data_IF_525646098691
#
_entry.id   IF_525646098691
#
_cell.length_a   1.000
_cell.length_b   1.000
_cell.length_c   1.000
_cell.angle_alpha   90.00
_cell.angle_beta   90.00
_cell.angle_gamma   90.00
#
_symmetry.space_group_name_H-M   'P 1'
#
loop_
_entity.id
_entity.type
_entity.pdbx_description
1 polymer ?
#
# COMPACT_ATOMS: atom_id res chain seq x y z
N UNK A 1 -4.73 -5.58 -10.42
CA UNK A 1 -6.07 -6.19 -9.97
C UNK A 1 -7.32 -5.49 -9.59
N UNK A 2 -7.05 -4.30 -8.14
CA UNK A 2 -8.16 -3.79 -7.82
C UNK A 2 -9.27 -3.27 -8.97
N UNK A 3 -8.45 -2.94 -10.05
CA UNK A 3 -9.28 -1.41 -11.18
C UNK A 3 -9.74 -2.47 -11.97
N UNK A 4 -8.11 -2.25 -12.63
CA UNK A 4 -8.58 -2.91 -14.05
C UNK A 4 -9.34 -4.07 -14.50
N UNK A 5 -9.96 -5.23 -14.18
CA UNK A 5 -9.88 -6.03 -14.80
C UNK A 5 -8.92 -6.85 -15.74
N UNK A 6 -9.27 -7.16 -16.94
CA UNK A 6 -9.28 -7.57 -18.38
C UNK A 6 -7.73 -8.39 -17.56
N UNK A 7 -8.15 -9.66 -16.43
CA UNK A 7 -6.84 -10.45 -16.17
C UNK A 7 -6.28 -11.20 -17.14
N UNK A 8 -6.89 -11.68 -18.16
CA UNK A 8 -6.50 -12.88 -18.94
C UNK A 8 -6.45 -12.48 -20.70
N UNK A 9 -6.53 -10.79 -20.71
CA UNK A 9 -6.47 -10.35 -21.67
C UNK A 9 -5.27 -9.35 -22.00
N UNK A 10 -5.35 -8.35 -23.54
CA UNK A 10 -4.61 -8.30 -23.91
C UNK A 10 -2.77 -8.67 -23.59
N UNK A 11 -2.40 -9.86 -23.21
CA UNK A 11 -0.79 -11.01 -23.46
C UNK A 11 -0.75 -10.80 -21.61
N UNK A 12 -1.80 -10.03 -20.75
CA UNK A 12 -1.47 -10.22 -19.53
C UNK A 12 -0.96 -12.23 -18.82
N UNK A 13 0.03 -11.93 -18.17
CA UNK A 13 0.29 -13.37 -17.10
C UNK A 13 -0.68 -13.28 -15.99
N UNK A 14 -0.64 -14.66 -15.63
CA UNK A 14 -1.30 -14.60 -14.21
C UNK A 14 -0.45 -14.07 -12.86
N UNK A 15 -1.28 -13.41 -12.57
CA UNK A 15 -0.90 -13.00 -11.06
C UNK A 15 -0.86 -13.66 -9.52
N UNK A 16 -0.31 -13.53 -8.97
CA UNK A 16 -0.25 -14.30 -7.31
C UNK A 16 -2.17 -14.54 -7.02
N UNK A 17 -2.63 -13.01 -7.17
CA UNK A 17 -4.06 -12.52 -6.71
C UNK A 17 -5.12 -13.53 -7.69
N UNK A 18 -4.56 -13.39 -8.67
CA UNK A 18 -5.84 -14.05 -9.86
C UNK A 18 -5.79 -15.35 -9.74
N UNK A 19 -4.37 -16.51 -9.13
CA UNK A 19 -4.25 -17.54 -8.54
C UNK A 19 -5.35 -17.84 -7.33
N UNK A 20 -4.83 -16.90 -6.33
CA UNK A 20 -5.16 -17.19 -5.33
C UNK A 20 -7.14 -16.70 -5.01
N UNK A 21 -7.19 -15.53 -5.91
CA UNK A 21 -9.13 -15.55 -5.89
C UNK A 21 -10.11 -16.86 -6.78
N UNK A 22 -9.14 -17.33 -7.68
CA UNK A 22 -9.69 -18.71 -8.71
C UNK A 22 -9.47 -20.29 -7.66
N UNK A 23 -8.52 -20.04 -6.81
CA UNK A 23 -8.14 -21.41 -6.21
C UNK A 23 -8.74 -20.87 -4.59
N UNK A 24 -8.64 -20.20 -4.00
CA UNK A 24 -9.50 -19.88 -2.75
C UNK A 24 -10.86 -18.99 -2.59
N UNK A 25 -11.49 -19.50 -3.24
CA UNK A 25 -12.78 -17.84 -3.61
C UNK A 25 -13.37 -17.95 -2.18
N UNK A 26 -13.20 -18.70 -0.95
CA UNK A 26 -13.69 -19.15 -0.01
C UNK A 26 -12.71 -17.70 1.05
N UNK A 27 -12.40 -17.31 0.68
CA UNK A 27 -10.80 -16.23 1.24
C UNK A 27 -11.43 -14.90 0.91
N UNK A 28 -12.38 -14.77 -0.05
CA UNK A 28 -12.61 -13.20 -0.55
C UNK A 28 -14.51 -13.45 0.24
N UNK A 29 -14.88 -12.68 1.36
CA UNK A 29 -15.83 -12.23 1.72
C UNK A 29 -17.01 -12.70 1.06
N UNK A 30 -17.14 -12.40 -0.17
CA UNK A 30 -17.87 -12.18 -1.30
C UNK A 30 -17.97 -13.44 -2.43
N UNK A 31 -16.81 -14.42 -2.17
CA UNK A 31 -16.44 -15.03 -3.29
C UNK A 31 -16.28 -14.69 -4.30
N UNK A 32 -15.96 -13.08 -4.63
CA UNK A 32 -15.54 -12.38 -5.93
C UNK A 32 -14.03 -12.97 -6.14
N UNK A 33 -13.75 -12.36 -7.78
CA UNK A 33 -11.99 -12.06 -8.13
C UNK A 33 -12.19 -10.37 -8.77
N UNK A 34 -10.88 -10.58 -9.56
CA UNK A 34 -10.71 -8.91 -9.54
C UNK A 34 -10.54 -9.38 -11.06
N UNK A 35 -11.24 -10.47 -11.87
CA UNK A 35 -11.40 -10.27 -13.37
C UNK A 35 -11.69 -9.47 -14.15
N UNK A 36 -13.02 -8.67 -13.77
CA UNK A 36 -13.34 -7.43 -14.41
C UNK A 36 -13.19 -6.54 -13.80
N UNK A 37 -12.94 -6.37 -12.22
CA UNK A 37 -13.11 -5.61 -11.67
C UNK A 37 -14.32 -4.94 -11.82
N UNK A 38 -13.50 -3.18 -12.13
CA UNK A 38 -14.14 -2.24 -12.38
C UNK A 38 -13.97 -1.45 -14.18
N UNK A 39 -13.17 -2.62 -14.96
CA UNK A 39 -12.86 -2.76 -16.00
C UNK A 39 -12.29 -1.43 -16.94
N UNK A 40 -11.70 -0.82 -15.28
CA UNK A 40 -10.53 0.51 -16.03
C UNK A 40 -9.66 0.13 -17.09
N UNK A 41 -9.44 -1.16 -17.43
CA UNK A 41 -8.45 -1.09 -18.47
C UNK A 41 -9.36 -0.66 -19.93
N UNK A 42 -10.41 -1.51 -19.87
CA UNK A 42 -11.33 -0.79 -21.05
C UNK A 42 -11.97 0.76 -20.69
N UNK A 43 -12.03 1.07 -19.84
CA UNK A 43 -12.89 2.65 -19.10
C UNK A 43 -12.18 3.60 -18.69
N UNK A 44 -10.63 3.14 -18.69
CA UNK A 44 -9.24 4.72 -18.25
C UNK A 44 -10.26 5.69 -18.76
N UNK A 45 -10.45 6.33 -20.04
CA UNK A 45 -11.32 7.56 -20.46
C UNK A 45 -12.07 8.29 -20.01
N UNK A 46 -13.35 7.30 -19.55
CA UNK A 46 -14.08 8.01 -18.31
C UNK A 46 -14.15 8.21 -17.21
N UNK A 47 -12.84 7.17 -16.37
CA UNK A 47 -12.20 7.45 -15.22
C UNK A 47 -11.42 8.41 -14.96
N UNK A 48 -10.48 8.99 -15.94
CA UNK A 48 -9.84 10.28 -15.73
C UNK A 48 -11.03 11.50 -16.31
N UNK A 49 -11.51 11.92 -17.34
CA UNK A 49 -12.84 12.76 -17.65
C UNK A 49 -13.64 12.79 -16.06
N UNK A 50 -14.02 11.93 -15.29
CA UNK A 50 -14.11 12.03 -13.96
C UNK A 50 -13.72 12.84 -12.63
N UNK A 51 -12.47 12.33 -12.91
CA UNK A 51 -11.09 13.25 -12.21
C UNK A 51 -10.47 14.74 -12.64
N UNK A 52 -10.62 14.87 -13.69
CA UNK A 52 -10.87 16.27 -14.19
C UNK A 52 -12.21 16.83 -14.09
N UNK A 53 -13.21 16.16 -13.76
CA UNK A 53 -14.47 17.22 -13.53
C UNK A 53 -14.30 17.16 -11.83
N UNK A 54 -14.54 16.47 -11.62
CA UNK A 54 -14.19 17.00 -9.60
C UNK A 54 -12.64 17.78 -9.72
N UNK A 55 -11.81 18.02 -10.17
CA UNK A 55 -10.62 18.77 -10.45
C UNK A 55 -9.59 18.54 -9.32
N UNK A 56 -9.50 17.26 -9.72
CA UNK A 56 -8.09 16.25 -9.25
C UNK A 56 -7.05 16.71 -10.08
N UNK A 57 -5.79 17.08 -9.59
CA UNK A 57 -4.71 17.54 -10.12
C UNK A 57 -3.28 16.27 -10.45
N UNK A 58 -3.59 15.25 -9.87
CA UNK A 58 -2.83 14.09 -9.67
C UNK A 58 -3.52 12.69 -9.35
N UNK A 59 -3.19 11.91 -10.23
CA UNK A 59 -3.83 10.16 -9.90
C UNK A 59 -2.52 9.40 -9.22
N UNK A 60 -2.67 8.61 -8.55
CA UNK A 60 -1.87 7.66 -8.56
C UNK A 60 -2.84 6.06 -8.50
N UNK A 61 -1.45 6.00 -9.67
CA UNK A 61 -2.34 4.02 -10.12
C UNK A 61 -1.04 3.57 -9.90
N UNK A 62 -1.07 1.89 -10.25
CA UNK A 62 0.03 1.03 -10.49
C UNK A 62 -0.63 0.58 -11.38
N UNK A 63 1.37 -0.29 -11.77
CA UNK A 63 1.25 -1.11 -13.30
C UNK A 63 1.37 -2.21 -13.02
N UNK A 64 0.44 -3.32 -13.28
CA UNK A 64 0.57 -4.30 -13.12
C UNK A 64 1.77 -5.47 -13.49
N UNK A 65 2.65 -5.55 -12.82
CA UNK A 65 3.89 -6.41 -13.26
C UNK A 65 3.58 -7.27 -14.39
N UNK A 66 2.44 -8.60 -13.84
CA UNK A 66 2.61 -9.50 -15.21
C UNK A 66 1.69 -9.21 -16.34
N UNK A 67 1.27 -7.65 -16.66
CA UNK A 67 0.35 -7.07 -17.70
C UNK A 67 2.29 -6.44 -18.17
N UNK A 68 2.95 -6.22 -18.14
CA UNK A 68 4.24 -5.97 -18.34
C UNK A 68 4.93 -7.01 -18.98
N UNK A 69 5.51 -7.90 -17.99
CA UNK A 69 5.98 -9.00 -18.34
C UNK A 69 5.31 -10.21 -17.60
N UNK A 70 5.16 -10.57 -18.68
CA UNK A 70 4.38 -12.13 -18.30
C UNK A 70 4.49 -13.00 -17.51
N UNK A 71 6.05 -13.41 -18.13
CA UNK A 71 6.78 -14.63 -17.32
C UNK A 71 7.26 -13.66 -16.01
N UNK A 72 7.42 -12.62 -15.94
CA UNK A 72 7.44 -11.62 -14.39
C UNK A 72 8.78 -11.23 -14.97
N UNK A 73 9.92 -12.28 -15.91
CA UNK A 73 11.03 -11.32 -16.00
C UNK A 73 11.33 -11.08 -17.93
N UNK A 74 12.61 -10.54 -18.12
CA UNK A 74 12.90 -10.43 -19.35
C UNK A 74 13.03 -11.11 -20.21
N UNK A 75 13.63 -12.43 -19.63
CA UNK A 75 13.83 -13.71 -20.07
C UNK A 75 11.84 -14.18 -21.31
N UNK A 76 11.02 -13.61 -20.28
CA UNK A 76 9.74 -13.80 -20.72
C UNK A 76 9.31 -12.97 -21.78
N UNK A 77 10.07 -11.80 -22.22
CA UNK A 77 9.25 -11.01 -23.17
C UNK A 77 8.57 -9.73 -22.40
N UNK A 78 8.85 -8.75 -23.04
CA UNK A 78 8.09 -7.26 -23.05
C UNK A 78 6.80 -7.37 -23.47
N UNK A 79 5.61 -7.08 -22.68
CA UNK A 79 4.04 -7.27 -23.41
C UNK A 79 4.15 -6.08 -23.88
N UNK A 80 3.91 -5.51 -25.10
CA UNK A 80 3.76 -4.40 -25.89
C UNK A 80 2.46 -4.17 -25.90
N UNK A 81 1.04 -4.66 -26.02
CA UNK A 81 0.15 -4.31 -25.58
C UNK A 81 -0.41 -3.78 -24.16
N UNK A 82 0.52 -4.27 -22.71
CA UNK A 82 0.57 -3.57 -21.30
C UNK A 82 1.30 -2.70 -21.58
N UNK A 83 2.29 -2.13 -22.37
CA UNK A 83 3.06 -0.78 -22.19
C UNK A 83 2.09 -0.02 -23.05
N UNK A 84 1.03 -0.59 -24.07
CA UNK A 84 0.66 0.47 -24.76
C UNK A 84 -0.87 1.16 -24.23
N UNK A 85 -1.31 0.28 -23.23
CA UNK A 85 -2.15 0.37 -22.31
C UNK A 85 -1.72 1.49 -21.46
N UNK A 86 -0.63 1.25 -20.61
CA UNK A 86 -0.71 2.46 -19.36
C UNK A 86 -0.03 3.49 -20.28
N UNK A 87 0.99 3.68 -21.47
CA UNK A 87 1.14 5.00 -22.36
C UNK A 87 -0.40 5.35 -22.83
N UNK A 88 -1.40 4.62 -22.95
CA UNK A 88 -2.69 5.46 -23.47
C UNK A 88 -3.36 6.08 -22.23
N UNK A 89 -3.32 5.47 -20.80
CA UNK A 89 -3.83 5.78 -19.90
C UNK A 89 -2.71 7.28 -19.34
N UNK A 90 -1.87 7.15 -19.19
CA UNK A 90 -0.28 8.40 -19.21
C UNK A 90 -1.02 9.43 -19.72
N UNK A 91 -0.67 9.45 -21.04
CA UNK A 91 -0.77 10.18 -22.31
C UNK A 91 -2.58 10.86 -21.76
N UNK A 92 -3.76 10.35 -21.17
CA UNK A 92 -5.16 10.75 -21.30
C UNK A 92 -5.12 11.43 -20.09
N UNK A 93 -4.57 11.28 -18.72
CA UNK A 93 -4.12 12.00 -17.60
C UNK A 93 -3.47 13.54 -17.66
N UNK A 94 -2.15 13.31 -18.63
CA UNK A 94 -1.18 14.51 -18.99
C UNK A 94 -2.53 15.21 -19.80
N UNK A 95 -2.86 14.75 -21.04
CA UNK A 95 -4.13 15.46 -21.43
C UNK A 95 -5.06 16.31 -20.83
N UNK A 96 -5.79 16.09 -20.04
CA UNK A 96 -6.64 16.46 -19.01
C UNK A 96 -5.65 17.31 -17.71
N UNK A 97 -4.46 17.32 -17.99
CA UNK A 97 -3.87 18.04 -16.53
C UNK A 97 -3.42 17.57 -15.12
N UNK A 98 -3.57 16.00 -15.18
CA UNK A 98 -3.32 15.57 -14.30
C UNK A 98 -1.75 14.88 -14.13
N UNK A 99 -0.83 14.94 -12.99
CA UNK A 99 0.10 14.08 -13.03
C UNK A 99 -0.14 12.49 -12.56
N UNK A 100 0.63 11.74 -12.81
CA UNK A 100 0.47 10.12 -13.03
C UNK A 100 1.92 9.91 -11.74
N UNK A 101 0.95 9.69 -10.79
CA UNK A 101 2.01 8.81 -9.50
C UNK A 101 1.59 7.65 -9.61
N UNK A 102 3.16 7.16 -9.93
CA UNK A 102 3.07 5.47 -10.40
C UNK A 102 3.50 4.51 -9.27
N UNK A 103 2.88 3.64 -8.94
CA UNK A 103 3.47 2.33 -7.97
C UNK A 103 3.59 1.38 -8.85
N UNK A 104 5.30 1.23 -9.16
CA UNK A 104 5.54 -0.13 -9.65
C UNK A 104 4.88 -1.35 -9.18
N UNK A 105 4.65 -1.46 -7.55
CA UNK A 105 4.49 -2.83 -7.22
C UNK A 105 3.59 -2.40 -6.05
N UNK A 106 1.83 -3.18 -6.32
CA UNK A 106 0.37 -2.53 -5.73
C UNK A 106 0.30 -4.45 -5.51
N UNK A 107 1.17 -5.01 -4.76
CA UNK A 107 0.58 -6.73 -4.84
C UNK A 107 0.53 -7.40 -5.46
N UNK A 108 0.46 -7.15 -6.72
CA UNK A 108 0.09 -7.94 -8.37
C UNK A 108 1.17 -8.72 -8.84
N UNK A 109 2.10 -9.66 -8.34
CA UNK A 109 3.05 -10.07 -8.58
C UNK A 109 2.73 -11.27 -9.29
N UNK A 110 3.93 -11.28 -10.29
CA UNK A 110 3.52 -12.44 -11.90
C UNK A 110 3.51 -13.85 -10.91
N UNK A 111 2.66 -14.40 -10.82
CA UNK A 111 2.36 -16.05 -10.64
C UNK A 111 3.88 -16.67 -11.25
N UNK A 112 4.34 -16.96 -12.13
CA UNK A 112 5.38 -17.50 -12.98
C UNK A 112 6.51 -17.37 -12.37
N UNK A 113 7.15 -16.03 -11.15
CA UNK A 113 8.16 -15.72 -10.12
C UNK A 113 7.54 -16.50 -8.69
N UNK A 114 6.48 -16.47 -8.91
CA UNK A 114 6.03 -17.13 -7.70
C UNK A 114 6.17 -18.93 -7.33
N UNK A 115 5.62 -19.68 -8.68
CA UNK A 115 6.23 -21.04 -8.83
C UNK A 115 7.95 -21.18 -9.25
N UNK A 116 8.63 -20.09 -9.69
CA UNK A 116 10.16 -20.31 -9.91
C UNK A 116 11.05 -20.58 -8.79
N UNK A 117 10.61 -19.64 -7.90
CA UNK A 117 11.45 -19.61 -6.68
C UNK A 117 10.91 -18.95 -5.50
N UNK A 118 9.33 -18.76 -5.42
CA UNK A 118 8.83 -18.47 -4.08
C UNK A 118 8.63 -16.78 -4.11
N UNK A 119 8.85 -16.09 -5.46
CA UNK A 119 8.84 -14.96 -5.11
C UNK A 119 10.01 -13.94 -4.10
N UNK A 120 9.11 -13.59 -2.60
CA UNK A 120 10.40 -12.44 -2.52
C UNK A 120 10.93 -13.39 -1.13
N UNK A 121 10.34 -14.84 -1.19
CA UNK A 121 11.40 -15.62 0.05
C UNK A 121 12.51 -15.80 -0.50
N UNK A 122 13.36 -15.71 -1.90
CA UNK A 122 14.62 -15.79 -2.88
C UNK A 122 15.22 -14.53 -3.05
N UNK A 123 16.31 -14.40 -2.96
CA UNK A 123 17.36 -12.91 -3.48
C UNK A 123 17.20 -12.91 -4.91
N UNK A 124 17.13 -13.61 -5.86
CA UNK A 124 16.37 -13.46 -7.05
C UNK A 124 15.52 -12.32 -7.20
N UNK A 125 14.55 -12.25 -6.74
CA UNK A 125 13.67 -10.79 -6.80
C UNK A 125 14.21 -9.54 -6.88
N UNK A 126 15.12 -9.41 -6.27
CA UNK A 126 15.87 -7.92 -6.24
C UNK A 126 16.65 -7.79 -8.08
N UNK A 127 16.91 -8.24 -8.77
CA UNK A 127 16.98 -8.20 -10.10
C UNK A 127 16.35 -7.89 -10.60
N UNK A 128 14.73 -9.10 -10.77
CA UNK A 128 14.05 -9.24 -11.76
C UNK A 128 13.10 -7.97 -11.09
N UNK A 129 13.02 -7.45 -9.93
CA UNK A 129 12.25 -6.60 -10.03
C UNK A 129 12.64 -5.11 -10.56
N UNK A 130 14.51 -4.92 -10.24
CA UNK A 130 15.19 -3.56 -10.68
C UNK A 130 14.78 -3.86 -12.45
N UNK A 131 15.00 -5.12 -13.02
CA UNK A 131 14.99 -5.00 -14.25
C UNK A 131 13.15 -4.95 -14.71
N UNK A 132 12.32 -5.03 -13.90
CA UNK A 132 10.57 -4.84 -14.30
C UNK A 132 10.94 -3.09 -13.73
N UNK A 133 11.61 -2.56 -12.89
CA UNK A 133 11.48 -1.16 -12.76
C UNK A 133 12.36 0.05 -13.96
N UNK A 134 13.11 -0.82 -14.37
CA UNK A 134 13.85 -0.25 -15.74
C UNK A 134 13.21 -0.26 -17.03
N UNK A 135 12.19 -0.91 -16.90
CA UNK A 135 11.27 -1.42 -18.11
C UNK A 135 10.27 -0.15 -18.06
N UNK A 136 9.87 -0.41 -17.01
CA UNK A 136 9.04 1.16 -16.50
C UNK A 136 9.87 2.51 -16.76
N UNK A 137 10.61 2.24 -15.90
CA UNK A 137 11.13 3.91 -16.19
C UNK A 137 11.91 4.54 -18.31
N UNK A 138 11.98 3.28 -18.68
CA UNK A 138 12.42 3.63 -20.03
C UNK A 138 11.23 3.67 -20.48
N UNK A 139 9.94 3.02 -20.61
CA UNK A 139 8.95 3.16 -20.81
C UNK A 139 7.92 4.70 -21.30
N UNK A 140 7.77 5.23 -19.68
CA UNK A 140 6.90 5.64 -19.31
C UNK A 140 7.95 7.17 -18.67
N UNK A 141 8.96 7.35 -18.68
CA UNK A 141 9.62 7.71 -17.46
C UNK A 141 9.85 9.85 -17.95
N UNK A 142 9.92 9.43 -19.11
CA UNK A 142 9.67 10.31 -20.26
C UNK A 142 8.24 11.79 -19.76
N UNK A 143 7.41 10.87 -19.39
CA UNK A 143 6.22 11.69 -18.87
C UNK A 143 6.29 11.76 -17.67
N UNK A 144 6.27 10.46 -17.31
CA UNK A 144 6.25 10.11 -15.38
C UNK A 144 7.35 10.81 -14.67
N UNK A 145 6.73 11.42 -13.60
CA UNK A 145 8.10 12.16 -13.13
C UNK A 145 7.78 11.62 -11.20
N UNK A 146 6.57 10.83 -10.52
CA UNK A 146 6.63 10.72 -9.47
C UNK A 146 6.37 8.84 -9.49
N UNK A 147 7.29 8.24 -8.97
CA UNK A 147 7.72 6.81 -9.15
C UNK A 147 7.34 6.42 -7.44
N UNK A 148 6.56 5.07 -7.36
CA UNK A 148 6.71 4.36 -6.18
C UNK A 148 7.03 3.44 -6.32
N UNK A 149 7.58 2.88 -5.77
CA UNK A 149 8.29 1.41 -5.94
C UNK A 149 7.49 0.41 -5.88
N UNK A 150 7.12 0.26 -3.91
CA UNK A 150 6.08 -0.36 -3.40
C UNK A 150 5.23 0.17 -2.49
N UNK A 151 4.05 -0.68 -2.49
CA UNK A 151 3.25 -0.39 -1.77
C UNK A 151 2.67 -1.16 -0.52
N UNK A 152 2.86 -0.39 1.12
CA UNK A 152 2.42 -1.24 1.80
C UNK A 152 3.36 -2.33 1.92
N UNK A 153 4.79 -2.51 1.72
CA UNK A 153 5.44 -4.09 2.03
C UNK A 153 5.13 -4.58 3.43
N UNK A 154 5.46 -3.98 4.38
CA UNK A 154 5.08 -4.75 5.62
C UNK A 154 3.87 -5.37 5.81
N UNK A 155 2.77 -5.03 4.97
CA UNK A 155 1.03 -5.35 4.97
C UNK A 155 1.52 -6.78 4.27
N UNK A 156 2.15 -6.39 2.68
CA UNK A 156 2.27 -7.50 1.98
C UNK A 156 2.65 -8.55 2.75
N UNK A 157 3.94 -8.53 3.45
CA UNK A 157 4.70 -9.46 3.82
C UNK A 157 3.77 -10.20 5.03
N UNK A 158 3.69 -9.58 6.17
CA UNK A 158 2.02 -9.93 7.38
C UNK A 158 0.87 -10.91 6.43
N UNK A 159 0.47 -10.11 5.72
CA UNK A 159 -0.69 -10.35 4.99
C UNK A 159 -0.38 -11.78 4.08
N UNK A 160 0.44 -12.40 3.60
CA UNK A 160 0.82 -13.01 2.76
C UNK A 160 1.38 -14.69 3.16
N UNK A 161 2.41 -13.84 4.51
CA UNK A 161 3.38 -15.04 4.98
C UNK A 161 3.41 -15.01 6.09
N UNK A 162 3.15 -14.41 7.46
CA UNK A 162 2.57 -14.78 8.53
C UNK A 162 1.30 -14.49 8.70
N UNK A 163 -0.17 -14.12 8.65
CA UNK A 163 -1.28 -14.68 8.24
C UNK A 163 -2.02 -15.71 7.97
N UNK A 164 -1.25 -15.58 6.51
CA UNK A 164 -1.75 -16.41 5.41
C UNK A 164 -2.75 -15.69 4.52
N UNK A 165 -3.52 -14.65 5.13
CA UNK A 165 -4.67 -13.76 4.95
C UNK A 165 -4.88 -13.68 3.39
N UNK A 166 -3.47 -13.56 2.51
CA UNK A 166 -3.26 -13.14 1.72
C UNK A 166 -2.57 -13.71 0.87
N UNK A 167 -2.87 -13.84 -0.77
CA UNK A 167 -1.32 -14.82 -1.28
C UNK A 167 -0.06 -14.47 -1.12
N UNK A 168 1.16 -15.23 -1.27
CA UNK A 168 0.69 -16.41 -1.44
C UNK A 168 -0.12 -17.30 -0.70
N UNK A 169 -0.61 -16.90 0.26
CA UNK A 169 -1.41 -17.83 1.38
C UNK A 169 -0.44 -18.86 2.50
N UNK A 170 0.89 -18.05 3.05
CA UNK A 170 1.59 -19.06 3.74
C UNK A 170 1.77 -18.41 5.01
N UNK A 171 1.58 -19.05 5.92
CA UNK A 171 1.72 -19.00 7.24
C UNK A 171 1.89 -20.03 8.10
N UNK A 172 2.60 -20.53 9.33
CA UNK A 172 2.93 -21.91 10.14
C UNK A 172 1.62 -22.66 9.97
N UNK A 173 1.30 -24.15 9.76
CA UNK A 173 0.41 -25.02 10.16
C UNK A 173 -0.39 -24.28 11.31
N UNK A 174 0.67 -24.90 12.72
CA UNK A 174 -0.38 -24.59 13.86
C UNK A 174 -1.20 -22.88 13.95
N UNK A 175 -0.91 -21.53 12.86
CA UNK A 175 -1.49 -20.58 13.05
C UNK A 175 -2.90 -20.61 12.49
N UNK A 176 -2.84 -20.63 11.17
CA UNK A 176 -4.17 -21.20 10.60
C UNK A 176 -3.82 -22.47 9.29
N UNK A 177 -5.01 -22.64 8.55
CA UNK A 177 -4.89 -24.04 7.20
C UNK A 177 -4.12 -22.94 6.49
N UNK A 178 -3.21 -22.81 5.69
CA UNK A 178 -2.10 -22.21 5.24
C UNK A 178 -1.43 -23.31 4.39
N UNK A 179 -1.30 -23.04 2.81
CA UNK A 179 -0.64 -24.37 2.05
C UNK A 179 0.89 -24.62 2.24
N UNK A 180 1.23 -23.68 2.76
CA UNK A 180 2.78 -23.93 3.52
C UNK A 180 3.08 -22.63 4.49
N UNK A 181 4.18 -22.83 4.92
CA UNK A 181 5.33 -21.56 5.45
C UNK A 181 5.40 -21.43 6.97
N UNK A 182 6.01 -20.43 7.26
CA UNK A 182 6.28 -20.48 8.71
C UNK A 182 6.66 -18.60 9.32
N UNK A 183 5.72 -18.88 9.88
CA UNK A 183 4.94 -17.33 10.57
C UNK A 183 6.23 -16.73 11.51
N UNK A 184 6.73 -17.71 11.70
CA UNK A 184 8.29 -17.48 12.35
C UNK A 184 8.96 -17.06 12.23
N UNK A 185 9.41 -16.52 10.41
CA UNK A 185 10.85 -16.11 9.91
C UNK A 185 10.36 -15.59 8.62
N UNK A 186 9.62 -16.12 7.19
CA UNK A 186 9.31 -16.07 6.40
C UNK A 186 9.29 -14.17 6.25
N UNK A 187 7.76 -13.76 7.32
CA UNK A 187 7.77 -12.16 7.16
C UNK A 187 9.36 -11.47 7.24
N UNK A 188 10.01 -11.78 8.10
CA UNK A 188 11.60 -10.89 8.06
C UNK A 188 12.34 -11.19 6.83
N UNK A 189 12.33 -12.06 6.15
CA UNK A 189 12.75 -12.66 4.66
C UNK A 189 12.49 -12.27 3.79
N UNK A 190 11.15 -12.06 3.85
CA UNK A 190 10.04 -11.42 2.70
C UNK A 190 10.79 -9.64 2.94
N UNK A 191 10.27 -9.38 4.02
CA UNK A 191 10.63 -7.89 3.70
C UNK A 191 11.80 -7.10 4.02
N UNK A 192 13.02 -8.05 4.35
CA UNK A 192 14.60 -8.11 4.02
C UNK A 192 14.33 -7.66 2.45
N UNK A 193 13.98 -8.60 1.70
CA UNK A 193 13.87 -8.95 -0.07
C UNK A 193 13.41 -7.44 -0.49
N UNK A 194 12.01 -7.31 0.02
CA UNK A 194 11.63 -5.91 -0.46
C UNK A 194 12.26 -4.60 -0.40
N UNK A 195 12.51 -4.79 1.09
CA UNK A 195 13.65 -3.29 0.95
C UNK A 195 15.00 -3.70 0.55
N UNK A 196 15.56 -5.18 -0.28
CA UNK A 196 16.34 -4.69 -1.20
C UNK A 196 16.30 -4.61 -2.63
N UNK A 197 14.94 -5.15 -3.01
CA UNK A 197 14.59 -4.93 -4.25
C UNK A 197 13.82 -3.14 -4.31
N UNK A 198 13.33 -2.84 -3.52
CA UNK A 198 13.41 -1.36 -3.76
C UNK A 198 14.35 -0.18 -3.83
N UNK A 199 15.23 -0.74 -2.86
CA UNK A 199 16.49 -0.04 -3.27
C UNK A 199 17.29 -0.37 -3.98
N UNK A 200 16.95 -1.62 -5.01
CA UNK A 200 18.05 -1.41 -6.59
C UNK A 200 17.08 -0.35 -7.25
N UNK A 201 15.57 -1.24 -6.94
CA UNK A 201 14.65 0.11 -8.26
C UNK A 201 15.30 0.89 -8.25
N UNK A 202 15.85 1.76 -6.79
CA UNK A 202 16.01 3.41 -6.51
C UNK A 202 17.45 3.53 -7.03
N UNK A 203 17.94 2.36 -7.03
CA UNK A 203 19.61 2.80 -7.46
C UNK A 203 19.52 2.81 -9.12
N UNK A 204 18.71 2.02 -9.98
CA UNK A 204 18.44 2.15 -11.61
C UNK A 204 18.08 3.36 -11.34
N UNK A 205 17.07 3.64 -10.89
CA UNK A 205 16.99 5.03 -11.46
C UNK A 205 17.56 6.29 -11.23
N UNK A 206 18.23 6.40 -10.15
CA UNK A 206 19.12 7.49 -10.18
C UNK A 206 20.56 7.62 -10.65
N UNK A 207 20.96 6.23 -10.99
CA UNK A 207 22.17 5.84 -12.26
C UNK A 207 21.89 6.41 -13.69
N UNK A 208 20.46 5.75 -14.24
CA UNK A 208 20.15 6.09 -15.56
C UNK A 208 19.41 6.74 -15.61
N UNK A 209 18.42 7.33 -14.79
CA UNK A 209 17.49 8.11 -15.77
C UNK A 209 17.15 9.53 -14.93
N UNK A 210 17.44 9.59 -13.55
CA UNK A 210 16.67 10.46 -12.92
C UNK A 210 17.34 12.26 -13.23
N UNK A 211 18.65 11.89 -13.59
CA UNK A 211 19.15 13.21 -14.22
C UNK A 211 18.61 13.53 -15.80
N UNK A 212 18.64 12.70 -16.86
CA UNK A 212 17.62 13.10 -17.83
C UNK A 212 16.12 13.04 -17.66
N UNK A 213 15.51 12.47 -16.95
CA UNK A 213 13.91 13.03 -17.36
C UNK A 213 13.43 13.24 -15.82
N UNK A 214 14.69 14.06 -14.81
CA UNK A 214 14.00 15.02 -13.69
C UNK A 214 12.89 14.66 -12.94
N UNK A 215 12.40 12.95 -12.13
CA UNK A 215 11.52 13.06 -11.65
C UNK A 215 11.99 12.68 -10.04
N UNK A 216 11.61 12.22 -9.30
CA UNK A 216 11.39 11.77 -8.07
C UNK A 216 11.36 10.19 -8.13
N UNK A 217 11.54 9.78 -7.19
CA UNK A 217 11.51 8.16 -6.70
C UNK A 217 11.73 7.80 -5.33
N UNK A 218 10.08 7.17 -4.63
CA UNK A 218 9.84 6.78 -3.12
C UNK A 218 8.87 5.32 -3.09
N UNK A 219 8.64 5.44 -1.69
CA UNK A 219 7.88 3.95 -1.65
C UNK A 219 6.37 4.51 -0.80
N UNK A 220 5.72 3.89 -0.50
CA UNK A 220 4.22 3.90 0.11
C UNK A 220 4.42 2.96 1.62
N UNK A 221 4.35 3.43 2.35
CA UNK A 221 3.91 2.75 4.06
C UNK A 221 2.80 3.22 4.25
N UNK A 222 2.51 1.82 4.96
CA UNK A 222 1.48 2.20 5.81
C UNK A 222 1.57 2.00 7.44
N UNK A 223 0.78 2.71 8.04
CA UNK A 223 0.85 2.40 9.99
C UNK A 223 -0.69 2.97 10.35
N UNK A 224 -0.91 2.58 11.21
CA UNK A 224 -2.19 3.18 12.36
C UNK A 224 -0.49 3.91 13.11
N UNK A 225 -1.61 4.80 14.03
CA UNK A 225 -1.17 5.67 14.78
C UNK A 225 -1.23 5.22 15.88
N UNK A 226 0.40 4.55 16.85
CA UNK A 226 0.02 4.07 18.15
C UNK A 226 -0.11 4.57 19.42
N UNK A 227 -1.51 4.69 19.58
CA UNK A 227 -1.71 5.65 21.15
C UNK A 227 -1.18 4.59 22.36
N UNK A 228 -0.57 5.23 23.04
CA UNK A 228 -0.58 5.08 24.21
C UNK A 228 -1.81 4.36 25.40
N UNK A 229 -2.18 3.21 25.80
CA UNK A 229 -3.41 2.86 26.59
C UNK A 229 -3.33 3.99 28.09
N UNK A 230 -2.20 3.87 28.28
CA UNK A 230 -2.15 4.74 29.53
C UNK A 230 -0.88 5.71 29.85
N UNK A 231 -0.74 6.78 30.79
CA UNK A 231 0.60 7.55 30.89
C UNK A 231 1.84 6.50 31.42
N UNK A 232 1.21 5.45 31.74
CA UNK A 232 2.83 4.50 31.97
C UNK A 232 3.91 4.58 31.27
N UNK A 233 4.95 4.28 31.52
CA UNK A 233 6.30 3.91 31.28
C UNK A 233 6.26 2.85 29.97
N UNK A 234 5.67 2.03 31.01
CA UNK A 234 5.17 0.40 30.16
C UNK A 234 4.64 0.43 28.80
N UNK A 235 3.30 1.79 28.69
CA UNK A 235 2.31 1.59 27.88
C UNK A 235 3.21 2.44 26.95
N UNK A 236 3.72 3.70 26.66
CA UNK A 236 4.61 4.59 26.05
C UNK A 236 5.52 3.96 25.44
N UNK A 237 6.59 2.82 26.34
CA UNK A 237 7.50 1.94 25.51
C UNK A 237 6.33 0.74 25.15
N UNK A 238 5.42 0.26 25.09
CA UNK A 238 4.67 -0.51 24.22
C UNK A 238 3.87 -0.11 22.87
N UNK A 239 3.58 1.50 23.20
CA UNK A 239 3.29 2.31 21.96
C UNK A 239 4.69 2.53 20.82
N UNK A 240 5.65 2.59 21.46
CA UNK A 240 7.33 2.96 20.51
C UNK A 240 7.32 1.07 19.91
N UNK A 241 7.36 0.30 20.43
CA UNK A 241 7.32 -1.25 19.91
C UNK A 241 6.12 -1.43 18.77
N UNK A 242 5.23 -1.02 19.06
CA UNK A 242 4.21 -1.31 18.13
C UNK A 242 4.40 -0.37 17.12
N UNK A 243 4.78 0.57 16.96
CA UNK A 243 5.70 1.66 15.45
C UNK A 243 6.22 0.63 14.96
N UNK A 244 7.63 0.34 15.62
CA UNK A 244 8.61 -0.42 15.41
C UNK A 244 8.12 -1.32 14.44
N UNK A 245 7.24 -2.27 14.66
CA UNK A 245 7.24 -3.20 13.96
C UNK A 245 6.02 -3.02 13.18
N UNK A 246 5.38 -2.07 12.79
CA UNK A 246 4.43 -1.39 11.96
C UNK A 246 4.73 -0.76 10.73
N UNK A 247 5.68 0.48 11.36
CA UNK A 247 6.34 1.63 10.13
C UNK A 247 7.94 1.74 10.40
N UNK A 248 8.59 1.56 11.27
CA UNK A 248 9.62 2.12 11.46
C UNK A 248 10.66 0.40 10.67
N UNK A 249 9.87 -1.14 10.69
CA UNK A 249 10.38 -2.01 10.20
C UNK A 249 11.26 -1.67 8.78
N UNK A 250 10.22 -0.68 7.69
CA UNK A 250 10.55 -0.65 6.70
C UNK A 250 11.08 1.49 6.64
N UNK A 251 10.92 2.20 7.71
CA UNK A 251 11.43 3.14 7.70
C UNK A 251 12.65 3.30 8.16
N UNK A 252 13.20 3.16 9.05
CA UNK A 252 14.49 2.94 9.87
C UNK A 252 15.34 2.57 8.87
N UNK A 253 15.36 1.26 8.33
CA UNK A 253 16.49 0.62 7.17
C UNK A 253 16.51 1.95 6.24
N UNK A 254 15.67 2.53 5.67
CA UNK A 254 15.50 3.59 4.39
C UNK A 254 16.45 4.53 5.40
N UNK A 255 16.05 4.80 6.58
CA UNK A 255 16.97 6.04 7.47
C UNK A 255 18.42 6.02 7.58
N UNK A 256 18.68 5.00 8.17
CA UNK A 256 19.95 4.90 8.86
C UNK A 256 20.72 3.62 8.27
N UNK A 257 19.74 2.98 7.73
CA UNK A 257 20.81 1.43 6.75
C UNK A 257 20.47 0.21 7.51
N UNK A 258 20.05 0.04 8.89
CA UNK A 258 19.75 -0.50 9.87
C UNK A 258 18.09 -1.18 10.59
N UNK A 259 17.57 -2.00 10.55
CA UNK A 259 16.53 -2.46 11.63
C UNK A 259 16.29 -1.24 12.68
N UNK A 260 15.32 -1.50 13.67
CA UNK A 260 14.90 -0.64 14.75
C UNK A 260 15.65 -1.41 15.61
N UNK A 261 16.31 -1.19 16.46
CA UNK A 261 17.06 -1.53 17.66
C UNK A 261 16.20 -2.63 18.53
N UNK A 262 15.12 -2.28 19.02
CA UNK A 262 13.97 -3.24 19.59
C UNK A 262 13.79 -4.24 18.74
N UNK A 263 13.40 -4.50 16.97
CA UNK A 263 13.32 -5.38 16.40
C UNK A 263 14.65 -6.29 16.50
N UNK A 264 15.86 -5.36 16.25
CA UNK A 264 16.93 -6.62 16.35
C UNK A 264 17.23 -7.48 17.80
N UNK A 265 16.70 -6.65 18.99
CA UNK A 265 16.71 -7.27 20.20
C UNK A 265 15.88 -8.09 20.64
N UNK A 266 14.58 -8.38 19.87
CA UNK A 266 13.60 -9.14 20.49
C UNK A 266 13.33 -10.29 19.25
N UNK A 267 13.59 -10.33 18.15
CA UNK A 267 13.58 -11.15 16.66
C UNK A 267 14.69 -11.66 16.76
N UNK A 268 16.07 -11.38 17.47
CA UNK A 268 17.16 -11.70 16.96
C UNK A 268 17.66 -12.90 15.43
N UNK A 269 18.19 -13.62 15.64
CA UNK A 269 18.38 -14.45 14.55
C UNK A 269 17.33 -14.67 13.49
N UNK A 270 16.29 -14.78 13.80
CA UNK A 270 15.19 -14.73 12.72
C UNK A 270 15.08 -13.34 11.49
N UNK A 271 15.97 -12.37 12.37
CA UNK A 271 15.77 -10.83 11.42
C UNK A 271 16.93 -11.19 10.90
N UNK A 272 17.12 -11.33 9.88
CA UNK A 272 17.75 -10.74 8.52
C UNK A 272 19.17 -9.63 8.85
N UNK A 273 20.29 -10.00 8.32
CA UNK A 273 21.32 -8.68 8.75
C UNK A 273 21.95 -8.06 7.34
N UNK A 274 21.65 -7.06 6.86
CA UNK A 274 22.36 -6.21 5.76
C UNK A 274 23.89 -6.23 5.72
N UNK A 275 24.10 -7.04 4.92
CA UNK A 275 25.76 -6.90 4.69
C UNK A 275 26.11 -5.17 4.06
N UNK A 276 27.60 -4.88 4.17
CA UNK A 276 27.63 -3.84 4.07
C UNK A 276 27.66 -3.33 2.80
N UNK A 277 27.73 -3.87 1.71
CA UNK A 277 26.98 -3.47 0.60
C UNK A 277 25.54 -2.91 0.29
N UNK A 278 24.41 -4.06 1.07
CA UNK A 278 23.24 -3.82 1.05
C UNK A 278 23.06 -2.36 2.17
N UNK A 279 23.67 -2.14 3.13
CA UNK A 279 23.48 -1.42 3.77
C UNK A 279 23.53 0.19 3.29
N UNK A 280 24.24 -0.20 2.33
CA UNK A 280 25.02 1.23 1.56
C UNK A 280 23.97 1.65 0.60
N UNK A 281 23.41 0.26 0.13
CA UNK A 281 22.29 0.80 -1.26
C UNK A 281 20.83 1.45 -0.58
N UNK A 282 20.68 0.35 0.57
CA UNK A 282 19.20 0.94 1.59
C UNK A 282 19.42 2.45 1.50
N UNK A 283 20.62 2.53 2.99
CA UNK A 283 20.31 3.93 3.45
C UNK A 283 20.56 5.00 2.54
N UNK A 284 19.14 5.83 2.58
CA UNK A 284 19.00 6.94 1.56
C UNK A 284 18.09 6.54 0.36
N UNK A 285 17.72 5.68 0.03
CA UNK A 285 17.23 5.51 -1.26
C UNK A 285 15.78 5.76 -1.46
N UNK A 286 15.20 6.99 -0.97
CA UNK A 286 13.67 7.89 -1.33
C UNK A 286 14.74 9.27 -1.51
N UNK A 287 13.74 9.68 -2.45
CA UNK A 287 13.66 11.55 -2.56
C UNK A 287 12.09 11.87 -1.65
N UNK A 288 11.05 10.99 -1.17
CA UNK A 288 9.96 11.09 -1.07
C UNK A 288 9.59 9.96 -0.10
N UNK A 289 8.79 9.91 0.91
CA UNK A 289 8.17 8.95 1.50
C UNK A 289 6.68 9.10 1.34
N UNK A 290 5.87 8.25 0.51
CA UNK A 290 4.34 7.87 0.54
C UNK A 290 3.82 8.12 2.54
N UNK A 291 2.91 7.53 2.36
CA UNK A 291 2.11 7.28 3.85
C UNK A 291 0.56 7.38 3.61
N UNK A 292 0.17 6.00 3.87
CA UNK A 292 -1.03 5.23 3.92
C UNK A 292 -1.44 5.53 5.40
N UNK A 293 -2.29 6.47 5.61
CA UNK A 293 -2.84 6.74 6.78
C UNK A 293 -4.50 6.54 6.93
N UNK A 294 -5.25 5.29 8.25
CA UNK A 294 -6.80 5.34 7.51
C UNK A 294 -7.16 5.15 9.50
N UNK A 295 -6.10 4.70 10.61
CA UNK A 295 -6.83 4.68 11.52
C UNK A 295 -5.68 4.47 12.60
N UNK A 296 -5.87 4.49 13.88
CA UNK A 296 -5.49 4.58 14.93
C UNK A 296 -5.54 3.83 16.17
N UNK A 297 -4.88 2.93 16.85
CA UNK A 297 -5.20 1.66 17.60
C UNK A 297 -4.44 1.98 18.88
N UNK A 298 -4.93 1.67 20.10
CA UNK A 298 -4.28 1.69 21.44
C UNK A 298 -3.16 0.61 21.58
N UNK A 299 -1.70 0.85 22.63
CA UNK A 299 -1.00 -0.12 22.76
C UNK A 299 -0.57 -0.10 24.27
N UNK A 300 -1.00 -1.30 24.57
CA UNK A 300 -0.47 -1.92 26.04
C UNK A 300 0.64 -3.47 26.01
N UNK A 301 1.61 -2.76 26.98
CA UNK A 301 2.72 -3.96 27.32
C UNK A 301 2.00 -5.31 27.61
N UNK A 302 2.30 -6.41 26.98
CA UNK A 302 2.09 -7.65 26.75
C UNK A 302 3.33 -8.33 27.35
N UNK A 303 3.07 -9.58 27.94
CA UNK A 303 4.17 -10.87 27.87
C UNK A 303 4.76 -11.36 26.55
N UNK A 304 5.99 -11.27 26.47
CA UNK A 304 6.36 -12.00 25.02
C UNK A 304 6.17 -13.41 25.08
N UNK A 305 5.67 -14.10 23.63
CA UNK A 305 5.05 -15.11 23.76
C UNK A 305 6.74 -15.67 23.78
N UNK A 306 6.99 -17.49 24.80
CA UNK A 306 7.90 -18.49 24.97
C UNK A 306 7.83 -19.35 23.82
N UNK A 307 6.78 -19.62 23.04
CA UNK A 307 6.96 -20.60 22.20
C UNK A 307 6.23 -19.70 21.09
N UNK A 308 6.34 -20.50 19.34
CA UNK A 308 6.19 -20.46 18.52
C UNK A 308 5.68 -18.43 18.38
N UNK A 309 6.27 -17.60 18.55
CA UNK A 309 6.55 -16.16 18.09
C UNK A 309 6.09 -16.05 16.47
N UNK A 310 5.34 -15.26 16.45
CA UNK A 310 4.92 -14.38 15.19
C UNK A 310 5.24 -12.89 14.63
N UNK A 311 5.70 -12.11 13.76
CA UNK A 311 5.54 -10.81 13.68
C UNK A 311 4.64 -10.06 14.03
N UNK A 312 3.24 -10.60 14.56
CA UNK A 312 2.31 -9.31 15.57
C UNK A 312 2.61 -10.07 16.81
N UNK A 313 3.01 -11.00 17.29
CA UNK A 313 3.34 -11.03 18.75
C UNK A 313 5.02 -10.68 19.75
N UNK A 314 6.23 -10.28 18.50
CA UNK A 314 7.33 -9.87 18.69
C UNK A 314 7.84 -8.85 19.35
N UNK A 315 6.71 -8.06 19.31
CA UNK A 315 6.67 -6.88 19.42
C UNK A 315 6.12 -6.57 21.06
N UNK A 316 5.77 -7.42 21.56
CA UNK A 316 5.27 -7.93 22.74
C UNK A 316 4.76 -6.46 23.48
N UNK A 317 3.42 -6.40 22.29
CA UNK A 317 2.54 -5.21 22.50
C UNK A 317 0.95 -6.03 22.51
N UNK A 318 0.09 -5.72 23.54
CA UNK A 318 -1.20 -5.93 23.15
C UNK A 318 -2.02 -4.58 22.71
N UNK A 319 -2.56 -4.43 21.41
CA UNK A 319 -3.18 -3.41 20.51
C UNK A 319 -4.82 -3.68 20.65
N UNK A 320 -5.49 -2.73 21.24
CA UNK A 320 -7.05 -2.81 21.64
C UNK A 320 -7.73 -1.19 21.42
N UNK A 321 -8.79 -1.14 20.32
CA UNK A 321 -9.19 0.05 20.09
C UNK A 321 -9.95 0.46 21.14
N UNK A 322 -10.21 -0.01 22.73
CA UNK A 322 -10.60 0.33 23.35
C UNK A 322 -10.14 0.93 24.29
N UNK A 323 -10.63 1.82 25.10
CA UNK A 323 -9.90 2.36 26.60
C UNK A 323 -11.17 2.92 27.15
N UNK A 324 -11.23 2.10 28.71
CA UNK A 324 -11.85 2.88 29.80
C UNK A 324 -13.72 2.67 28.88
N UNK A 325 -13.76 0.64 28.29
CA UNK A 325 -15.06 0.84 27.69
C UNK A 325 -15.50 1.60 26.46
N UNK A 326 -14.65 2.65 26.20
CA UNK A 326 -14.84 3.36 25.28
C UNK A 326 -13.86 3.26 24.07
N UNK A 327 -14.58 3.16 22.82
CA UNK A 327 -13.83 3.20 21.51
C UNK A 327 -12.57 4.47 21.11
N UNK A 328 -11.55 4.09 20.52
CA UNK A 328 -11.13 5.69 20.35
C UNK A 328 -11.57 5.95 19.04
N UNK A 329 -12.52 5.96 18.66
CA UNK A 329 -13.20 7.05 17.65
C UNK A 329 -14.71 5.80 17.43
N UNK A 330 -15.04 6.59 16.40
CA UNK A 330 -16.63 6.12 15.30
C UNK A 330 -15.64 4.65 14.68
N UNK A 331 -16.60 3.61 14.68
CA UNK A 331 -16.43 2.39 13.96
C UNK A 331 -17.12 2.67 12.53
N UNK A 332 -16.03 3.00 11.08
CA UNK A 332 -16.34 2.01 9.81
C UNK A 332 -16.99 0.69 9.45
N UNK A 333 -17.05 0.49 8.33
CA UNK A 333 -17.68 -0.52 7.71
C UNK A 333 -16.55 -1.62 7.88
N UNK A 334 -15.22 -1.85 8.31
CA UNK A 334 -14.29 -2.38 8.73
C UNK A 334 -14.16 -2.65 9.55
N UNK A 335 -13.79 -3.84 10.34
CA UNK A 335 -13.87 -4.00 11.65
C UNK A 335 -12.51 -3.94 12.24
N UNK A 336 -11.54 -2.91 11.84
CA UNK A 336 -10.34 -2.39 11.92
C UNK A 336 -9.69 -0.79 11.87
N UNK A 337 -11.33 -0.49 10.57
CA UNK A 337 -11.10 0.94 10.67
C UNK A 337 -11.82 1.46 11.97
N UNK A 338 -11.23 2.31 12.58
CA UNK A 338 -11.68 3.51 14.01
C UNK A 338 -11.30 4.79 13.19
N UNK A 339 -12.52 6.05 13.20
CA UNK A 339 -11.89 7.02 12.44
C UNK A 339 -11.32 7.85 13.64
N UNK A 340 -10.33 7.99 13.65
CA UNK A 340 -8.85 8.63 14.45
C UNK A 340 -8.29 10.18 13.84
N UNK A 341 -8.90 11.27 13.58
CA UNK A 341 -8.37 12.65 12.40
C UNK A 341 -6.34 12.78 13.71
N UNK A 342 -6.71 12.70 14.74
CA UNK A 342 -5.73 13.57 15.35
C UNK A 342 -3.97 12.50 15.40
N UNK A 343 -4.57 11.28 14.74
CA UNK A 343 -3.21 10.27 14.41
C UNK A 343 -2.80 10.42 13.44
N UNK A 344 -2.96 11.32 12.34
CA UNK A 344 -2.47 11.38 10.99
C UNK A 344 -1.40 12.26 11.58
N UNK A 345 -2.04 13.79 12.65
CA UNK A 345 -0.94 14.44 12.35
C UNK A 345 0.21 13.91 13.27
N UNK A 346 0.02 13.16 14.88
CA UNK A 346 1.21 12.52 15.00
C UNK A 346 1.59 11.47 14.32
N UNK A 347 1.39 10.80 13.61
CA UNK A 347 2.19 9.65 13.05
C UNK A 347 3.32 10.69 11.59
N UNK A 348 2.45 11.82 11.15
CA UNK A 348 3.47 12.89 10.46
C UNK A 348 4.14 13.58 11.30
N UNK A 349 4.32 13.87 12.66
CA UNK A 349 5.22 14.86 13.46
C UNK A 349 6.05 13.56 13.80
N UNK A 350 5.68 12.53 14.67
CA UNK A 350 6.80 11.23 14.64
C UNK A 350 7.65 10.94 13.61
N UNK A 351 7.07 10.77 11.89
CA UNK A 351 8.22 10.29 10.86
C UNK A 351 9.00 12.16 10.55
N UNK A 352 8.44 13.15 11.11
CA UNK A 352 9.49 14.22 10.65
C UNK A 352 10.42 14.32 12.34
N UNK A 353 10.44 14.52 13.22
CA UNK A 353 11.16 14.33 14.32
C UNK A 353 12.14 12.63 14.05
N UNK A 354 11.60 11.94 14.03
CA UNK A 354 12.74 10.57 13.82
C UNK A 354 13.47 10.67 12.65
N UNK A 355 12.73 10.84 11.67
CA UNK A 355 13.45 10.73 10.45
C UNK A 355 13.94 12.00 9.23
N UNK A 356 14.24 12.77 9.83
CA UNK A 356 14.92 14.13 9.64
C UNK A 356 13.67 14.75 8.51
N UNK A 357 13.07 14.92 8.88
CA UNK A 357 12.10 15.38 8.23
C UNK A 357 11.32 15.19 6.83
N UNK A 358 11.55 14.07 6.38
CA UNK A 358 11.25 13.89 4.81
C UNK A 358 10.33 14.80 3.99
N UNK A 359 10.26 14.88 2.78
CA UNK A 359 9.28 14.80 1.93
C UNK A 359 8.20 13.85 2.12
N UNK A 360 7.00 14.46 2.44
CA UNK A 360 6.14 13.01 2.15
C UNK A 360 4.77 13.24 1.42
N UNK A 361 4.10 12.51 1.12
CA UNK A 361 2.66 12.61 0.14
C UNK A 361 1.96 11.37 0.70
N UNK A 362 0.94 12.05 1.38
CA UNK A 362 -0.44 11.02 1.65
C UNK A 362 -0.73 10.62 0.75
N UNK A 363 -0.25 8.69 0.47
CA UNK A 363 -0.61 8.24 -0.94
C UNK A 363 -1.85 7.79 -0.40
N UNK A 364 -2.24 7.44 0.55
CA UNK A 364 -3.61 6.58 0.62
C UNK A 364 -4.58 7.57 2.06
N UNK A 365 -5.56 7.69 2.16
CA UNK A 365 -6.68 8.21 3.03
C UNK A 365 -8.05 7.85 2.40
N UNK A 366 -8.81 7.39 3.92
CA UNK A 366 -10.64 6.98 3.30
C UNK A 366 -10.98 6.61 4.54
N UNK A 367 -12.10 6.19 3.80
CA UNK A 367 -12.97 5.46 4.89
C UNK A 367 -14.13 4.95 4.07
N UNK A 368 -14.43 3.82 4.82
CA UNK A 368 -15.69 2.43 3.53
C UNK A 368 -17.03 2.44 4.28
N UNK A 369 -18.07 1.61 3.37
CA UNK A 369 -19.22 1.86 3.71
C UNK A 369 -19.34 0.41 3.26
N UNK A 370 -20.25 -0.22 4.21
CA UNK A 370 -20.89 -1.31 3.89
C UNK A 370 -21.47 -1.56 2.34
N UNK A 371 -21.24 -2.58 1.41
CA UNK A 371 -22.39 -2.24 -0.28
C UNK A 371 -23.33 -3.44 0.19
N UNK A 372 -24.52 -3.03 1.12
CA UNK A 372 -25.89 -3.45 1.26
C UNK A 372 -26.77 -3.78 -0.11
N UNK A 373 -26.15 -3.43 -1.47
CA UNK A 373 -26.95 -3.62 -2.70
C UNK A 373 -28.00 -2.62 -3.16
N UNK A 374 -27.68 -1.39 -2.48
CA UNK A 374 -28.44 0.32 -2.51
C UNK A 374 -27.42 1.01 -3.09
N UNK A 375 -27.70 1.87 -4.13
CA UNK A 375 -27.09 2.92 -4.61
C UNK A 375 -26.70 4.44 -3.26
N UNK A 376 -25.70 3.93 -2.96
CA UNK A 376 -25.40 5.35 -1.60
C UNK A 376 -24.73 5.93 -2.39
N UNK A 377 -25.09 7.09 -2.85
CA UNK A 377 -24.72 8.49 -2.92
C UNK A 377 -24.30 9.53 -1.99
N UNK A 378 -24.87 9.48 -0.96
CA UNK A 378 -25.19 10.72 -0.05
C UNK A 378 -23.96 9.97 1.53
N UNK A 379 -22.96 10.05 0.99
CA UNK A 379 -21.74 9.81 2.02
C UNK A 379 -21.38 10.49 2.90
N UNK A 380 -22.37 11.53 3.55
CA UNK A 380 -22.04 12.47 4.65
C UNK A 380 -20.53 12.00 5.48
N UNK A 381 -21.12 11.00 5.93
CA UNK A 381 -19.61 10.53 6.76
C UNK A 381 -18.08 10.58 6.30
N UNK A 382 -18.04 10.20 4.77
CA UNK A 382 -16.91 10.64 4.17
C UNK A 382 -15.99 11.69 3.78
N UNK A 383 -17.52 12.67 3.86
CA UNK A 383 -16.75 14.19 4.10
C UNK A 383 -16.39 14.48 5.12
N UNK A 384 -17.45 13.92 6.71
CA UNK A 384 -16.36 14.31 7.85
C UNK A 384 -15.60 13.55 7.85
N UNK A 385 -15.28 12.09 7.77
CA UNK A 385 -13.98 11.75 8.06
C UNK A 385 -12.72 12.30 7.12
N UNK A 386 -12.94 13.06 6.04
CA UNK A 386 -11.84 13.50 4.90
C UNK A 386 -12.22 15.34 5.57
N UNK A 387 -12.84 15.71 5.42
CA UNK A 387 -12.54 17.36 6.13
C UNK A 387 -11.91 17.48 7.39
N UNK A 388 -11.69 16.29 8.49
CA UNK A 388 -11.47 16.40 9.24
C UNK A 388 -9.48 15.72 9.70
N UNK A 389 -9.50 14.78 8.90
CA UNK A 389 -8.25 14.77 8.36
C UNK A 389 -7.56 15.63 7.74
N UNK A 390 -7.97 16.30 6.73
CA UNK A 390 -7.47 17.60 6.24
C UNK A 390 -6.98 18.49 7.13
N UNK A 391 -7.88 19.01 8.21
CA UNK A 391 -7.48 19.81 9.29
C UNK A 391 -6.44 19.03 9.89
N UNK A 392 -6.24 17.87 10.28
CA UNK A 392 -4.91 17.59 11.04
C UNK A 392 -3.96 17.53 10.08
N UNK A 393 -4.28 16.96 9.18
CA UNK A 393 -2.92 17.47 7.80
C UNK A 393 -2.25 18.57 7.93
N UNK A 394 -3.37 19.86 7.88
CA UNK A 394 -2.89 21.28 7.92
C UNK A 394 -2.29 21.53 8.95
N UNK A 395 -2.58 21.00 10.04
CA UNK A 395 -1.94 21.48 11.57
C UNK A 395 -0.27 20.74 11.35
N UNK A 396 0.01 19.72 11.10
CA UNK A 396 1.13 18.93 10.86
C UNK A 396 1.86 19.60 9.88
N UNK A 397 1.46 20.39 8.79
CA UNK A 397 2.12 20.84 7.82
C UNK A 397 2.21 22.28 8.77
N UNK A 398 1.87 23.35 9.13
CA UNK A 398 1.99 24.33 10.33
C UNK A 398 3.05 23.92 10.92
N UNK A 399 2.71 22.97 11.51
CA UNK A 399 4.08 22.37 12.45
C UNK A 399 5.34 22.18 11.76
N UNK A 400 5.33 22.08 10.96
CA UNK A 400 6.45 22.56 9.79
C UNK A 400 6.88 20.83 9.23
N UNK A 401 5.64 20.09 9.01
CA UNK A 401 6.33 18.56 8.09
C UNK A 401 6.22 19.00 6.80
N UNK A 402 6.90 18.06 6.00
CA UNK A 402 6.88 18.88 5.00
C UNK A 402 6.27 17.96 3.59
N UNK A 403 4.85 17.93 3.97
CA UNK A 403 4.21 17.38 2.93
C UNK A 403 3.87 18.25 1.86
N UNK A 404 3.33 17.05 0.59
CA UNK A 404 3.60 17.53 -0.71
C UNK A 404 2.24 17.29 -1.78
N UNK A 405 1.42 16.40 -1.04
CA UNK A 405 0.24 16.43 -1.66
C UNK A 405 -0.99 14.96 -1.18
N UNK A 406 -1.70 14.61 -1.08
CA UNK A 406 -2.92 13.84 -0.40
C UNK A 406 -3.65 13.47 -1.48
N UNK A 407 -3.72 12.10 -1.30
CA UNK A 407 -4.55 11.48 -2.37
C UNK A 407 -5.55 10.73 -1.39
N UNK A 408 -7.06 10.50 -2.17
CA UNK A 408 -8.28 9.66 -1.16
C UNK A 408 -8.09 8.49 -1.55
N UNK A 409 -8.35 7.22 -0.68
CA UNK A 409 -8.40 6.28 -1.44
C UNK A 409 -10.21 6.26 -0.75
N UNK A 410 -10.52 6.19 -1.98
CA UNK A 410 -10.20 5.91 -3.26
C UNK A 410 -11.08 6.51 -4.29
N UNK A 411 -10.54 6.71 -5.71
CA UNK A 411 -11.72 7.18 -6.92
C UNK A 411 -12.75 6.70 -6.88
N UNK A 412 -12.64 5.36 -6.95
CA UNK A 412 -13.76 4.45 -6.92
C UNK A 412 -13.87 3.64 -6.74
N UNK A 413 -15.58 3.04 -5.96
CA UNK A 413 -15.71 1.52 -5.64
C UNK A 413 -14.57 0.57 -6.10
N UNK A 414 -14.34 -0.25 -5.67
CA UNK A 414 -13.12 -1.53 -6.25
C UNK A 414 -13.24 -2.73 -5.88
N UNK A 415 -12.62 -3.40 -5.88
CA UNK A 415 -12.47 -4.88 -5.69
C UNK A 415 -11.27 -4.58 -4.18
N UNK A 416 -11.82 -4.66 -2.98
CA UNK A 416 -10.92 -4.23 -2.03
C UNK A 416 -10.89 -5.60 -1.14
N UNK A 417 -9.75 -6.46 -1.66
CA UNK A 417 -8.82 -7.98 -1.52
C UNK A 417 -9.42 -8.84 -0.82
N UNK A 418 -9.81 -9.31 0.45
CA UNK A 418 -10.40 -10.21 0.98
C UNK A 418 -11.86 -9.26 1.27
N UNK A 419 -12.35 -8.89 0.76
CA UNK A 419 -13.73 -7.84 1.43
C UNK A 419 -14.46 -8.14 -0.01
N UNK A 420 -13.65 -8.63 -0.75
CA UNK A 420 -13.88 -8.17 -2.45
C UNK A 420 -14.96 -7.07 -2.42
N UNK A 421 -16.22 -7.33 -2.96
CA UNK A 421 -17.29 -5.99 -3.07
C UNK A 421 -18.13 -5.48 -2.31
N UNK A 422 -17.66 -6.40 -1.13
CA UNK A 422 -18.74 -5.84 0.29
C UNK A 422 -18.61 -4.78 0.90
N UNK A 423 -17.51 -3.87 0.47
CA UNK A 423 -16.78 -2.58 1.01
C UNK A 423 -16.58 -1.15 0.12
N UNK A 424 -16.96 -0.22 0.07
CA UNK A 424 -17.11 0.94 -0.87
C UNK A 424 -16.39 1.72 -0.44
N UNK A 425 -15.03 2.22 -0.60
CA UNK A 425 -14.15 3.01 -0.60
C UNK A 425 -14.34 4.20 -0.95
N UNK A 426 -14.92 4.12 -2.37
CA UNK A 426 -14.41 5.26 -3.69
C UNK A 426 -15.54 6.74 -3.18
N UNK A 427 -14.83 8.02 -3.96
CA UNK A 427 -15.16 8.85 -3.77
C UNK A 427 -17.01 8.78 -4.64
N UNK A 428 -16.40 7.67 -5.79
CA UNK A 428 -17.39 7.40 -6.97
C UNK A 428 -17.70 6.14 -7.16
N UNK A 429 -19.38 5.77 -6.83
CA UNK A 429 -19.88 4.45 -6.97
C UNK A 429 -19.63 3.98 -8.09
N UNK A 430 -19.26 3.15 -8.17
CA UNK A 430 -19.22 1.87 -9.23
C UNK A 430 -20.67 1.09 -8.81
N UNK A 431 -21.62 0.85 -10.14
CA UNK A 431 -22.95 -0.06 -10.06
C UNK A 431 -22.42 -1.55 -10.69
N UNK A 432 -21.85 -1.86 -9.81
CA UNK A 432 -20.98 -3.22 -10.15
C UNK A 432 -22.39 -4.25 -10.71
N UNK A 433 -23.69 -3.92 -10.74
CA UNK A 433 -25.21 -5.05 -11.01
C UNK A 433 -25.67 -4.14 -12.90
N UNK A 434 -25.30 -3.17 -12.68
CA UNK A 434 -25.71 -1.66 -13.92
C UNK A 434 -24.52 -1.64 -15.11
N UNK A 435 -23.81 -2.83 -15.48
CA UNK A 435 -22.22 -2.02 -16.78
C UNK A 435 -21.41 -1.67 -16.15
N UNK A 436 -21.25 -1.57 -14.56
CA UNK A 436 -20.50 -0.87 -14.15
C UNK A 436 -20.47 0.84 -14.15
N UNK A 437 -21.47 1.35 -14.10
CA UNK A 437 -21.69 2.84 -14.01
C UNK A 437 -21.01 3.65 -13.18
N UNK A 438 -20.27 4.58 -13.26
CA UNK A 438 -19.58 5.54 -12.32
C UNK A 438 -21.21 6.39 -11.99
N UNK A 439 -20.86 6.74 -10.70
CA UNK A 439 -21.83 8.07 -10.05
C UNK A 439 -21.26 8.60 -8.88
N UNK A 440 -20.67 10.14 -9.25
CA UNK A 440 -20.27 10.80 -7.87
C UNK A 440 -21.12 10.53 -6.80
N UNK A 441 -20.70 10.65 -5.89
CA UNK A 441 -21.03 10.67 -4.54
C UNK A 441 -20.95 11.90 -3.66
N UNK A 442 -21.99 12.57 -3.08
CA UNK A 442 -21.42 13.58 -2.38
C UNK A 442 -20.02 14.07 -1.85
N UNK A 443 -19.31 13.14 -1.98
CA UNK A 443 -17.45 13.16 -1.00
C UNK A 443 -17.13 13.63 -2.38
N UNK A 444 -17.09 13.14 -3.69
CA UNK A 444 -17.15 13.44 -5.16
C UNK A 444 -17.40 15.38 -5.16
N UNK A 445 -18.58 15.53 -4.83
CA UNK A 445 -19.13 16.75 -5.14
C UNK A 445 -18.51 17.83 -4.30
N UNK A 446 -17.86 17.53 -3.07
CA UNK A 446 -17.44 18.33 -1.75
C UNK A 446 -16.36 18.55 -2.26
N UNK A 447 -15.40 17.63 -2.74
CA UNK A 447 -14.27 17.58 -3.77
C UNK A 447 -14.17 18.56 -4.53
N UNK A 448 -14.99 18.64 -5.59
CA UNK A 448 -14.90 19.70 -6.86
C UNK A 448 -15.57 21.14 -6.13
N UNK A 449 -16.32 20.98 -4.95
CA UNK A 449 -16.24 22.82 -4.38
C UNK A 449 -15.31 23.24 -3.95
N UNK A 450 -14.52 22.19 -2.67
CA UNK A 450 -13.35 22.60 -2.38
C UNK A 450 -11.77 22.82 -2.95
N UNK A 451 -11.73 22.05 -4.21
CA UNK A 451 -10.71 22.17 -5.07
C UNK A 451 -10.80 23.87 -6.20
N UNK A 452 -12.15 24.42 -6.12
CA UNK A 452 -12.61 24.96 -6.84
C UNK A 452 -12.50 26.60 -6.13
N UNK A 453 -12.59 26.56 -4.78
CA UNK A 453 -12.30 27.57 -4.08
C UNK A 453 -10.44 27.82 -3.81
#
# INVERSE_FOLDING_TARGET
MKYEGAAREGGKGPSIWDTFTHSHPDRISDHSNGDVAIDSYHRYKEDVAMMKDIGFNAYRFSISWPRILPRGNLQGGVNREGITYYNNLINELIANGQQPFITLFHSDFPQALEDEYGGFLSPKIEQDFANYAEVCFREFGDRVKHWITLNEPVLYSTGGYASGGSPPNRCSKWFANCTAGDSTTEPYVVTHHLILAHAAAVKVYREKFQASQKGQIGVTLNSAWVVPLSQSKEDREAAYRGLAFMYDWFMEPLYSGTYPAVMVNRVGGRLPKFTRREYLMVKGSYDFIGLNYYTSTYATSSPCPRQRPTAFTDACVRFTTVRNGLLIGPKAASDWLYVYPPGIQGLLEYTKEKFNNPIIYITENGIDEVNDGKMLLNDRTRIDYISHHLLYLQRAIRNGVRVKGYFAWSLLDNFEWNAGYSLRFGLVYVDYKNGLKRHRKRSALWFKIFLHQ
#
